data_IF_819456344137
#
_entry.id   IF_819456344137
#
_cell.length_a   1.000
_cell.length_b   1.000
_cell.length_c   1.000
_cell.angle_alpha   90.00
_cell.angle_beta   90.00
_cell.angle_gamma   90.00
#
_symmetry.space_group_name_H-M   'P 1'
#
loop_
_entity.id
_entity.type
_entity.pdbx_description
1 polymer ?
#
# COMPACT_ATOMS: atom_id res chain seq x y z
N UNK A 1 10.88 -18.20 21.46
CA UNK A 1 11.62 -18.44 20.07
C UNK A 1 10.68 -18.34 19.06
N UNK A 2 10.17 -17.16 18.84
CA UNK A 2 9.05 -17.04 17.69
C UNK A 2 10.38 -17.59 16.44
N UNK A 3 9.92 -18.37 15.50
CA UNK A 3 10.37 -18.45 14.51
C UNK A 3 10.39 -17.08 13.81
N UNK A 4 11.06 -16.96 12.79
CA UNK A 4 11.01 -16.55 11.64
C UNK A 4 10.14 -17.28 10.66
N UNK A 5 8.86 -16.95 10.88
CA UNK A 5 7.75 -17.79 10.29
C UNK A 5 7.58 -17.30 9.11
N UNK A 6 7.65 -18.45 7.88
CA UNK A 6 7.53 -19.17 6.65
C UNK A 6 6.23 -17.64 6.40
N UNK A 7 6.29 -17.02 5.17
CA UNK A 7 5.42 -16.50 4.47
C UNK A 7 4.55 -16.71 3.96
N UNK A 8 3.06 -16.70 4.38
CA UNK A 8 1.91 -17.61 4.14
C UNK A 8 1.28 -17.82 2.60
N UNK A 9 2.40 -16.91 2.11
CA UNK A 9 2.00 -18.05 0.58
C UNK A 9 3.60 -17.62 -0.11
N UNK A 10 4.42 -18.42 -0.65
CA UNK A 10 4.69 -17.92 -2.08
C UNK A 10 4.97 -16.49 -2.98
N UNK A 11 3.69 -15.74 -2.87
CA UNK A 11 3.97 -14.44 -3.43
C UNK A 11 4.11 -13.30 -2.34
N UNK A 12 4.21 -14.16 -0.91
CA UNK A 12 4.67 -12.62 0.24
C UNK A 12 6.46 -13.33 -0.07
N UNK A 13 6.65 -14.47 -0.50
CA UNK A 13 8.61 -14.56 -0.65
C UNK A 13 8.67 -13.85 -1.39
N UNK A 14 9.50 -12.41 -2.00
CA UNK A 14 9.22 -12.11 -3.62
C UNK A 14 10.11 -10.49 -3.02
N UNK A 15 10.85 -10.43 -3.92
CA UNK A 15 11.88 -8.86 -4.01
C UNK A 15 10.34 -7.67 -4.51
N UNK A 16 10.49 -6.56 -3.47
CA UNK A 16 10.03 -5.48 -3.91
C UNK A 16 11.06 -4.45 -4.05
N UNK A 17 10.58 -3.99 -5.51
CA UNK A 17 11.59 -2.84 -5.89
C UNK A 17 11.55 -1.29 -5.10
N UNK A 18 12.48 -0.92 -4.63
CA UNK A 18 12.76 0.06 -4.08
C UNK A 18 12.95 1.20 -4.91
N UNK A 19 12.24 2.52 -4.86
CA UNK A 19 12.01 3.95 -5.10
C UNK A 19 13.18 4.08 -4.82
N UNK A 20 14.17 5.11 -5.66
CA UNK A 20 15.19 5.86 -5.35
C UNK A 20 15.06 6.69 -3.76
N UNK A 21 14.00 7.19 -4.18
CA UNK A 21 13.71 8.34 -2.38
C UNK A 21 13.44 6.94 -0.97
N UNK A 22 13.06 6.04 -1.55
CA UNK A 22 13.13 5.00 -0.17
C UNK A 22 14.32 4.37 0.07
N UNK A 23 14.79 3.97 -0.75
CA UNK A 23 16.34 3.89 -0.69
C UNK A 23 17.16 4.42 -0.03
N UNK A 24 16.88 5.43 -0.22
CA UNK A 24 17.82 7.12 0.67
C UNK A 24 17.38 6.99 2.06
N UNK A 25 15.75 6.99 2.41
CA UNK A 25 15.33 6.94 3.93
C UNK A 25 15.68 5.99 4.07
N UNK A 26 15.76 4.77 4.20
CA UNK A 26 16.35 3.12 4.51
C UNK A 26 17.99 3.07 5.08
N UNK A 27 18.54 4.19 4.17
CA UNK A 27 20.00 4.03 3.67
C UNK A 27 20.24 5.17 5.29
N UNK A 28 19.67 6.44 5.31
CA UNK A 28 19.41 7.08 6.50
C UNK A 28 19.12 6.98 8.03
N UNK A 29 18.24 6.26 7.92
CA UNK A 29 17.75 5.30 8.96
C UNK A 29 18.69 4.41 9.71
N UNK A 30 19.44 3.61 8.56
CA UNK A 30 20.63 2.68 8.65
C UNK A 30 22.11 2.88 9.01
N UNK A 31 22.40 4.54 8.95
CA UNK A 31 23.24 5.48 9.81
C UNK A 31 23.14 6.21 10.90
N UNK A 32 21.50 5.53 11.35
CA UNK A 32 21.06 6.28 12.75
C UNK A 32 20.63 5.36 13.73
N UNK A 33 19.93 3.97 13.11
CA UNK A 33 19.93 3.15 14.39
C UNK A 33 20.99 2.12 14.78
N UNK A 34 20.79 2.01 16.06
CA UNK A 34 22.34 1.36 16.82
C UNK A 34 22.61 0.02 16.07
N UNK A 35 21.65 -0.59 15.50
CA UNK A 35 20.95 -2.23 14.94
C UNK A 35 21.39 -2.15 13.66
N UNK A 36 22.79 -1.84 13.16
CA UNK A 36 22.72 -2.12 11.86
C UNK A 36 24.06 -2.63 10.96
N UNK A 37 23.84 -3.48 11.97
CA UNK A 37 24.98 -4.88 11.11
C UNK A 37 24.16 -6.08 10.28
N UNK A 38 24.88 -6.65 8.98
CA UNK A 38 24.79 -7.92 8.31
C UNK A 38 23.67 -8.78 9.10
N UNK A 39 22.13 -9.14 9.06
CA UNK A 39 21.35 -10.13 9.43
C UNK A 39 21.04 -8.73 10.79
N UNK A 40 20.61 -7.92 11.19
CA UNK A 40 19.98 -7.20 12.37
C UNK A 40 18.76 -6.57 11.31
N UNK A 41 17.64 -6.77 11.88
CA UNK A 41 15.92 -6.11 11.51
C UNK A 41 16.60 -4.92 10.79
N UNK A 42 15.58 -4.24 9.75
CA UNK A 42 15.93 -3.11 9.31
C UNK A 42 15.11 -2.22 10.33
N UNK A 43 13.88 -2.67 11.30
CA UNK A 43 13.48 -2.20 11.96
C UNK A 43 13.12 -2.68 13.54
N UNK A 44 14.59 -2.73 14.31
CA UNK A 44 14.21 -3.75 15.48
C UNK A 44 13.79 -3.03 16.62
N UNK A 45 13.03 -4.10 17.48
CA UNK A 45 12.92 -3.96 19.16
C UNK A 45 13.67 -3.29 19.86
N UNK A 46 13.83 -1.77 20.05
CA UNK A 46 14.38 -1.38 20.86
C UNK A 46 14.48 -1.62 22.71
N UNK A 47 12.90 -2.49 23.04
CA UNK A 47 12.93 -2.83 24.26
C UNK A 47 13.62 -3.84 24.14
N UNK A 48 13.66 -5.09 23.34
CA UNK A 48 14.48 -6.53 23.11
C UNK A 48 15.54 -5.92 22.55
N UNK A 49 16.54 -4.68 22.71
CA UNK A 49 17.96 -4.79 22.09
C UNK A 49 18.11 -5.17 21.05
N UNK A 50 17.45 -4.75 19.77
CA UNK A 50 17.20 -5.51 18.42
C UNK A 50 17.24 -6.92 18.35
N UNK A 51 16.94 -8.05 18.99
CA UNK A 51 17.54 -9.44 19.20
C UNK A 51 15.83 -9.57 18.44
N UNK A 52 14.90 -9.27 18.25
CA UNK A 52 13.56 -9.11 17.62
C UNK A 52 12.93 -7.90 16.66
N UNK A 53 12.16 -8.50 15.30
CA UNK A 53 11.57 -7.03 14.64
C UNK A 53 10.73 -6.28 15.87
N UNK A 54 10.73 -4.95 15.12
CA UNK A 54 9.90 -4.23 15.92
C UNK A 54 8.09 -4.48 15.69
N UNK A 55 7.34 -4.65 16.42
CA UNK A 55 5.65 -5.29 16.34
C UNK A 55 4.89 -4.32 15.75
N UNK A 56 4.50 -4.52 14.59
CA UNK A 56 3.60 -3.58 13.84
C UNK A 56 2.29 -2.91 14.67
N UNK A 57 2.19 -3.47 15.92
CA UNK A 57 1.13 -3.12 16.50
C UNK A 57 1.46 -2.04 17.94
N UNK A 58 2.65 -2.15 18.07
CA UNK A 58 3.76 -1.64 18.81
C UNK A 58 3.74 -0.41 17.75
N UNK A 59 4.49 -0.39 16.75
CA UNK A 59 4.37 1.00 15.74
C UNK A 59 3.41 1.90 15.54
N UNK A 60 2.77 0.97 15.21
CA UNK A 60 0.99 2.04 15.14
C UNK A 60 0.88 2.69 16.55
N UNK A 61 1.02 2.01 17.94
CA UNK A 61 0.08 2.91 18.89
C UNK A 61 1.18 3.68 19.54
N UNK A 62 2.46 3.48 19.68
CA UNK A 62 3.52 4.63 19.82
C UNK A 62 4.31 5.35 18.93
N UNK A 63 4.19 5.22 17.32
CA UNK A 63 4.97 5.95 16.53
C UNK A 63 3.29 6.30 15.51
N UNK A 64 2.62 5.71 14.53
CA UNK A 64 2.03 6.09 13.84
C UNK A 64 1.02 6.57 14.36
N UNK A 65 0.04 6.74 15.00
CA UNK A 65 -1.35 7.00 15.43
C UNK A 65 -0.48 8.72 16.48
N UNK A 66 0.04 8.41 16.82
CA UNK A 66 0.57 9.67 17.68
C UNK A 66 1.33 11.09 16.96
N UNK A 67 1.89 10.71 15.71
CA UNK A 67 2.22 11.53 14.46
C UNK A 67 1.40 12.19 13.93
N UNK A 68 0.00 10.86 13.49
CA UNK A 68 -1.11 11.37 12.51
C UNK A 68 -1.86 12.42 13.65
N UNK A 69 -2.00 12.10 14.58
CA UNK A 69 -2.85 13.37 15.60
C UNK A 69 -2.37 14.27 15.82
N UNK A 70 -0.73 14.26 15.67
CA UNK A 70 0.09 15.49 16.18
C UNK A 70 -0.16 16.28 14.45
N UNK A 71 -0.41 15.95 13.33
CA UNK A 71 -0.47 16.25 11.89
C UNK A 71 -1.75 16.35 11.76
N UNK A 72 -2.49 16.74 12.75
CA UNK A 72 -4.13 16.96 12.62
C UNK A 72 -5.53 15.95 12.07
N UNK A 73 -4.77 14.98 11.83
CA UNK A 73 -5.60 13.30 11.20
C UNK A 73 -6.72 13.30 11.95
N UNK A 74 -7.77 13.38 12.40
CA UNK A 74 -8.95 12.79 13.12
C UNK A 74 -9.22 11.37 13.17
N UNK A 75 -8.64 11.01 14.17
CA UNK A 75 -9.29 9.47 14.56
C UNK A 75 -9.74 9.39 15.53
N UNK A 76 -11.05 8.95 15.30
CA UNK A 76 -12.46 8.45 16.18
C UNK A 76 -11.69 7.62 17.49
N UNK A 77 -12.36 7.87 18.76
CA UNK A 77 -12.49 6.46 19.68
C UNK A 77 -12.71 5.20 19.01
N UNK A 78 -12.02 4.03 19.40
CA UNK A 78 -12.35 2.74 18.50
C UNK A 78 -11.98 2.70 16.95
N UNK A 79 -11.77 3.61 16.44
CA UNK A 79 -11.46 3.55 14.96
C UNK A 79 -10.43 3.08 14.90
N UNK A 80 -10.20 1.55 13.69
CA UNK A 80 -9.45 1.14 13.31
C UNK A 80 -8.15 2.05 12.64
N UNK A 81 -7.09 2.49 13.06
CA UNK A 81 -5.84 3.01 12.43
C UNK A 81 -4.82 2.94 12.66
N UNK A 82 -4.37 2.34 11.40
CA UNK A 82 -2.47 1.34 11.27
C UNK A 82 -2.26 0.96 9.81
N UNK A 83 -0.81 0.39 9.71
CA UNK A 83 -0.69 0.17 8.69
C UNK A 83 -1.16 -0.42 7.44
N UNK A 84 -2.56 -1.16 7.71
CA UNK A 84 -3.83 -1.91 7.27
C UNK A 84 -4.37 -0.27 6.40
N UNK A 85 -4.82 0.35 6.85
CA UNK A 85 -5.65 1.53 6.25
C UNK A 85 -4.40 2.57 5.30
N UNK A 86 -3.01 2.48 6.17
CA UNK A 86 -1.98 3.11 5.06
C UNK A 86 -1.74 2.74 3.53
N UNK A 87 -1.88 0.93 3.31
CA UNK A 87 -1.74 0.17 2.63
C UNK A 87 -3.29 0.19 1.39
N UNK A 88 -4.92 0.15 2.23
CA UNK A 88 -5.75 0.69 1.45
C UNK A 88 -5.95 2.29 0.68
N UNK A 89 -5.47 2.98 1.39
CA UNK A 89 -5.04 4.66 1.10
C UNK A 89 -3.97 4.35 -0.35
N UNK A 90 -2.90 3.83 -0.18
CA UNK A 90 -1.93 3.33 -1.36
C UNK A 90 -3.12 2.64 -2.64
N UNK A 91 -3.99 1.75 -2.30
CA UNK A 91 -4.64 1.04 -3.32
C UNK A 91 -5.54 1.88 -3.94
N UNK A 92 -5.88 2.57 -2.97
CA UNK A 92 -6.83 3.67 -3.10
C UNK A 92 -6.60 4.88 -4.66
N UNK A 93 -5.29 5.67 -4.15
CA UNK A 93 -4.40 6.08 -5.04
C UNK A 93 -4.52 5.46 -5.73
N UNK A 94 -4.12 4.42 -6.00
CA UNK A 94 -2.88 3.63 -7.68
C UNK A 94 -4.32 3.38 -8.63
N UNK A 95 -5.56 3.06 -8.32
CA UNK A 95 -6.87 2.73 -8.51
C UNK A 95 -7.40 4.02 -9.34
N UNK A 96 -7.64 4.66 -8.18
CA UNK A 96 -8.64 6.24 -8.35
C UNK A 96 -8.12 7.11 -8.96
N UNK A 97 -7.11 7.53 -8.60
CA UNK A 97 -6.15 8.85 -8.95
C UNK A 97 -4.77 8.73 -9.95
N UNK A 98 -4.16 7.71 -9.90
CA UNK A 98 -2.88 7.28 -10.63
C UNK A 98 -3.61 6.46 -12.29
N UNK A 99 -4.40 5.58 -12.35
CA UNK A 99 -5.73 4.72 -13.18
C UNK A 99 -4.15 4.08 -13.49
N UNK A 100 -3.50 3.32 -12.40
CA UNK A 100 -2.57 2.17 -12.93
C UNK A 100 -3.14 0.96 -13.01
N UNK A 101 -2.30 0.01 -14.40
CA UNK A 101 -3.14 -1.09 -14.50
C UNK A 101 -3.27 -2.38 -13.21
N UNK A 102 -4.27 -2.88 -13.46
CA UNK A 102 -4.52 -4.28 -12.60
C UNK A 102 -3.45 -4.72 -11.96
N UNK A 103 -2.44 -4.97 -12.88
CA UNK A 103 -1.61 -6.19 -12.98
C UNK A 103 -0.85 -5.56 -11.80
N UNK A 104 0.30 -4.39 -12.45
CA UNK A 104 0.86 -3.46 -11.83
C UNK A 104 0.46 -3.08 -10.01
N UNK A 105 -0.46 -2.67 -10.17
CA UNK A 105 -1.54 -2.72 -9.05
C UNK A 105 -1.16 -4.16 -7.68
N UNK A 106 -1.49 -5.11 -8.10
CA UNK A 106 -1.13 -6.32 -7.87
C UNK A 106 0.40 -6.55 -7.83
N UNK A 107 0.96 -6.66 -8.46
CA UNK A 107 2.41 -6.18 -8.00
C UNK A 107 3.21 -5.48 -6.90
N UNK A 108 2.31 -4.02 -7.11
CA UNK A 108 3.10 -3.25 -6.17
C UNK A 108 2.43 -3.32 -4.37
N UNK A 109 1.32 -4.15 -4.54
CA UNK A 109 0.44 -4.11 -3.52
C UNK A 109 0.85 -5.88 -2.90
N UNK A 110 1.47 -6.75 -3.59
CA UNK A 110 1.74 -8.37 -4.10
C UNK A 110 0.19 -8.88 -3.28
N UNK A 111 -0.70 -8.80 -4.08
CA UNK A 111 -1.41 -9.59 -3.93
C UNK A 111 -1.58 -11.20 -4.46
N UNK A 112 -1.83 -11.84 -3.58
CA UNK A 112 -1.39 -13.86 -4.31
C UNK A 112 -2.58 -13.88 -5.37
N UNK A 113 -3.53 -13.33 -5.11
CA UNK A 113 -4.85 -13.02 -6.10
C UNK A 113 -5.21 -12.11 -7.51
N UNK A 114 -5.03 -12.03 -8.29
CA UNK A 114 -5.59 -10.75 -8.93
C UNK A 114 -6.72 -10.18 -8.63
N UNK A 115 -7.85 -11.37 -8.58
CA UNK A 115 -9.31 -10.88 -7.82
C UNK A 115 -9.24 -10.14 -6.85
N UNK A 116 -8.26 -9.92 -5.89
CA UNK A 116 -8.38 -8.47 -4.37
C UNK A 116 -8.08 -7.41 -5.08
N UNK A 117 -6.95 -7.53 -6.10
CA UNK A 117 -7.33 -6.28 -6.99
C UNK A 117 -7.98 -5.46 -7.83
N UNK A 118 -8.85 -6.84 -8.63
CA UNK A 118 -10.03 -6.45 -9.38
C UNK A 118 -11.19 -6.03 -8.76
N UNK A 119 -11.43 -6.06 -7.24
CA UNK A 119 -12.72 -6.02 -6.47
C UNK A 119 -12.26 -4.62 -6.03
N UNK A 120 -11.06 -3.68 -6.42
CA UNK A 120 -10.46 -2.82 -6.06
C UNK A 120 -11.24 -1.78 -7.34
N UNK A 121 -11.06 -2.09 -8.14
CA UNK A 121 -11.79 -1.49 -9.37
C UNK A 121 -13.13 -1.66 -9.84
N UNK A 122 -13.31 -2.63 -9.88
CA UNK A 122 -14.89 -2.58 -9.26
C UNK A 122 -16.00 -2.11 -8.86
N UNK A 123 -15.28 -1.62 -7.32
CA UNK A 123 -15.85 -0.03 -6.72
C UNK A 123 -16.14 1.07 -7.80
N UNK A 124 -15.41 1.25 -8.69
CA UNK A 124 -15.48 2.46 -9.65
C UNK A 124 -17.41 2.84 -9.80
N UNK A 125 -17.47 3.69 -9.91
CA UNK A 125 -19.02 4.51 -9.65
C UNK A 125 -19.87 3.94 -11.42
N UNK A 126 -20.71 4.07 -11.64
CA UNK A 126 -21.44 3.84 -12.22
C UNK A 126 -21.21 4.49 -13.64
N UNK A 127 -20.32 6.28 -13.29
CA UNK A 127 -20.42 7.00 -14.30
C UNK A 127 -18.98 6.73 -15.00
N UNK A 128 -18.68 6.26 -14.84
CA UNK A 128 -17.08 6.01 -15.18
C UNK A 128 -17.24 4.70 -16.72
N UNK A 129 -18.29 3.89 -16.05
CA UNK A 129 -18.90 2.75 -16.89
C UNK A 129 -19.79 4.02 -18.02
N UNK A 130 -20.01 4.85 -18.08
CA UNK A 130 -21.04 5.38 -18.68
C UNK A 130 -20.16 6.11 -20.21
N UNK A 131 -19.23 6.80 -19.34
CA UNK A 131 -18.33 7.69 -19.73
C UNK A 131 -17.33 6.68 -21.05
N UNK A 132 -16.73 5.23 -20.81
CA UNK A 132 -16.55 4.32 -21.53
C UNK A 132 -16.92 3.60 -22.02
N UNK A 133 -18.20 3.37 -22.67
CA UNK A 133 -19.17 3.37 -23.53
C UNK A 133 -19.20 4.72 -24.33
N UNK A 134 -19.41 5.91 -24.26
CA UNK A 134 -19.57 6.83 -25.06
C UNK A 134 -18.53 7.60 -25.82
N UNK A 135 -16.84 6.72 -25.15
CA UNK A 135 -15.86 7.13 -25.54
C UNK A 135 -15.48 6.15 -27.11
N UNK A 136 -16.08 4.64 -26.71
CA UNK A 136 -16.35 3.54 -27.26
C UNK A 136 -17.12 4.14 -28.67
N UNK A 137 -18.46 4.62 -28.38
CA UNK A 137 -19.17 4.85 -29.57
C UNK A 137 -18.61 5.87 -30.64
N UNK A 138 -18.36 6.45 -29.54
CA UNK A 138 -17.32 8.11 -30.37
C UNK A 138 -16.46 7.64 -31.65
N UNK A 139 -15.60 6.60 -31.26
CA UNK A 139 -14.89 5.55 -31.81
C UNK A 139 -15.14 5.22 -32.83
N UNK A 140 -16.43 4.45 -32.85
CA UNK A 140 -16.97 3.60 -33.65
C UNK A 140 -17.67 4.62 -34.76
N UNK A 141 -17.83 6.47 -34.67
CA UNK A 141 -18.24 7.02 -35.27
C UNK A 141 -20.35 7.28 -35.30
N UNK A 142 -20.71 6.09 -34.31
CA UNK A 142 -22.14 6.35 -34.19
C UNK A 142 -22.66 7.47 -33.44
N UNK A 143 -21.72 8.96 -32.89
CA UNK A 143 -22.31 9.95 -32.53
C UNK A 143 -22.34 10.88 -33.43
N UNK A 144 -22.40 10.54 -35.11
CA UNK A 144 -22.27 11.93 -35.29
C UNK A 144 -23.84 12.03 -36.25
N UNK A 145 -24.66 10.51 -36.31
CA UNK A 145 -25.84 10.92 -36.99
C UNK A 145 -26.75 10.75 -36.51
N UNK A 146 -27.18 11.80 -35.22
CA UNK A 146 -28.39 11.20 -34.48
C UNK A 146 -28.72 13.21 -34.20
N UNK A 147 -27.83 14.20 -34.90
CA UNK A 147 -28.33 15.27 -35.07
C UNK A 147 -28.50 16.20 -36.46
N UNK A 148 -29.47 15.09 -36.83
CA UNK A 148 -30.34 15.95 -37.80
C UNK A 148 -31.45 16.37 -37.57
#
# INVERSE_FOLDING_TARGET
MEEDGETKTEASDGYVPLHSTLSQHLRAWQRQTPYAKTGDFVFPSLKAAGRVPLSGSIFVADHLRPAAKKDGVQIEDGQRFGLHNLRHSLSNWLVNKAKVEPKTVQGILRHARIQTTLELYSQQDGDETGAGQGEYLTALGVGSQLVQ
#
